data_IF_046851410596
#
_entry.id   IF_046851410596
#
_cell.length_a   1.000
_cell.length_b   1.000
_cell.length_c   1.000
_cell.angle_alpha   90.00
_cell.angle_beta   90.00
_cell.angle_gamma   90.00
#
_symmetry.space_group_name_H-M   'P 1'
#
loop_
_entity.id
_entity.type
_entity.pdbx_description
1 polymer ?
#
# COMPACT_ATOMS: atom_id res chain seq x y z
N UNK A 1 -3.47 23.27 -16.16
CA UNK A 1 -2.21 22.83 -15.64
C UNK A 1 -3.40 22.38 -13.72
N UNK A 2 -2.51 20.70 -14.15
CA UNK A 2 -2.89 19.90 -13.02
C UNK A 2 -2.40 20.76 -11.69
N UNK A 3 -2.62 21.11 -10.81
CA UNK A 3 -2.17 21.55 -9.46
C UNK A 3 -1.25 20.36 -8.85
N UNK A 4 -0.35 20.06 -8.40
CA UNK A 4 0.85 18.79 -8.01
C UNK A 4 -0.10 19.16 -6.66
N UNK A 5 -0.68 17.60 -6.42
CA UNK A 5 -0.59 17.18 -5.37
C UNK A 5 -0.04 17.11 -3.77
N UNK A 6 -0.11 18.29 -2.82
CA UNK A 6 0.63 18.43 -1.94
C UNK A 6 0.96 17.89 -0.82
N UNK A 7 -0.57 17.31 -1.04
CA UNK A 7 -1.40 17.19 0.80
C UNK A 7 -2.40 16.00 0.46
N UNK A 8 -2.70 14.83 1.41
CA UNK A 8 -3.65 13.68 1.35
C UNK A 8 -3.93 14.04 3.00
N UNK A 9 -5.16 13.97 3.13
CA UNK A 9 -5.73 14.33 4.72
C UNK A 9 -5.28 14.85 5.30
N UNK A 10 -4.00 14.21 6.37
CA UNK A 10 -3.36 15.30 7.16
C UNK A 10 -1.33 15.16 6.38
N UNK A 11 -1.64 14.76 5.80
CA UNK A 11 0.01 14.15 5.11
C UNK A 11 0.37 14.95 4.24
N UNK A 12 1.47 15.46 4.42
CA UNK A 12 2.64 16.05 3.15
C UNK A 12 3.20 15.33 1.98
N UNK A 13 2.51 15.66 1.01
CA UNK A 13 3.33 14.79 -0.33
C UNK A 13 4.69 14.70 -0.47
N UNK A 14 5.77 14.15 -0.64
CA UNK A 14 7.25 14.51 -0.71
C UNK A 14 7.12 13.70 -2.26
N UNK A 15 6.80 12.79 -2.50
CA UNK A 15 7.32 12.35 -4.31
C UNK A 15 6.20 11.09 -4.32
N UNK A 16 6.25 10.77 -5.60
CA UNK A 16 5.57 9.66 -6.36
C UNK A 16 6.24 8.16 -5.78
N UNK A 17 5.90 7.31 -5.47
CA UNK A 17 6.70 5.87 -5.43
C UNK A 17 6.26 5.18 -6.33
N UNK A 18 5.25 5.49 -6.69
CA UNK A 18 4.90 4.22 -8.28
C UNK A 18 3.25 4.60 -8.43
N UNK A 19 2.99 4.31 -9.88
CA UNK A 19 1.72 4.00 -10.13
C UNK A 19 1.82 2.88 -11.30
N UNK A 20 0.02 2.02 -10.49
CA UNK A 20 -0.59 1.43 -11.04
C UNK A 20 -1.66 1.44 -11.57
N UNK A 21 -2.30 0.10 -11.84
CA UNK A 21 -3.73 0.34 -12.55
C UNK A 21 -4.96 0.43 -11.34
N UNK A 22 -4.51 0.33 -10.36
CA UNK A 22 -5.24 1.13 -9.46
C UNK A 22 -5.49 2.12 -8.62
N UNK A 23 -4.06 2.98 -8.87
CA UNK A 23 -3.75 3.97 -8.61
C UNK A 23 -2.59 4.58 -8.18
N UNK A 24 -2.00 5.27 -7.57
CA UNK A 24 -0.78 5.86 -7.38
C UNK A 24 -0.46 5.69 -5.74
N UNK A 25 0.89 5.52 -5.59
CA UNK A 25 1.47 5.31 -4.11
C UNK A 25 2.11 6.66 -4.05
N UNK A 26 2.27 7.08 -3.02
CA UNK A 26 3.45 8.40 -2.92
C UNK A 26 3.81 8.23 -1.47
N UNK A 27 5.04 8.84 -1.36
CA UNK A 27 6.14 9.16 0.07
C UNK A 27 4.88 9.99 0.93
N UNK A 28 5.31 10.34 1.45
CA UNK A 28 4.45 11.03 2.90
C UNK A 28 4.84 11.63 3.74
N UNK A 29 4.97 12.78 4.44
CA UNK A 29 5.42 13.43 5.80
C UNK A 29 4.13 13.23 6.73
N UNK A 30 4.13 12.43 8.02
CA UNK A 30 3.01 12.44 8.83
C UNK A 30 3.32 13.52 9.96
N UNK A 31 2.65 15.27 9.74
CA UNK A 31 3.26 15.96 10.88
C UNK A 31 2.90 16.00 12.06
N UNK A 32 2.11 15.24 12.65
CA UNK A 32 1.37 14.62 13.52
C UNK A 32 2.51 13.86 14.59
N UNK A 33 2.68 12.26 13.83
CA UNK A 33 3.52 11.75 14.44
C UNK A 33 5.09 12.05 14.21
N UNK A 34 5.27 12.49 13.20
CA UNK A 34 6.70 13.16 12.89
C UNK A 34 7.61 11.87 12.31
N UNK A 35 6.53 11.25 10.92
CA UNK A 35 7.77 9.88 10.53
C UNK A 35 7.10 10.35 8.91
N UNK A 36 8.09 9.51 7.76
CA UNK A 36 7.30 8.79 6.70
C UNK A 36 6.78 8.15 6.88
N UNK A 37 5.78 8.01 5.62
CA UNK A 37 4.76 6.92 5.42
C UNK A 37 4.58 6.85 3.58
N UNK A 38 4.58 5.91 3.36
CA UNK A 38 3.14 5.68 2.03
C UNK A 38 2.34 5.97 2.15
N UNK A 39 1.30 6.55 1.09
CA UNK A 39 0.03 6.97 0.66
C UNK A 39 -0.36 5.73 -0.63
N UNK A 40 -0.89 5.21 -0.56
CA UNK A 40 -1.74 4.75 -1.74
C UNK A 40 -3.59 5.16 -2.04
N UNK A 41 -3.54 5.61 -2.63
CA UNK A 41 -4.51 6.60 -3.44
C UNK A 41 -4.96 5.58 -4.20
N UNK A 42 -6.84 5.66 -4.65
CA UNK A 42 -7.24 5.04 -5.45
C UNK A 42 -7.63 5.92 -6.57
N UNK A 43 -7.75 5.62 -7.89
CA UNK A 43 -8.24 7.10 -8.96
C UNK A 43 -9.84 6.49 -8.60
N UNK A 44 -10.46 7.36 -8.69
CA UNK A 44 -12.17 7.20 -8.48
C UNK A 44 -12.83 8.66 -9.04
N UNK A 45 -11.81 8.91 -9.89
CA UNK A 45 -12.39 10.11 -11.33
C UNK A 45 -12.85 9.21 -12.05
N UNK A 46 -14.56 9.57 -12.57
CA UNK A 46 -15.02 8.95 -13.58
C UNK A 46 -16.15 7.96 -12.91
N UNK A 47 -16.18 7.62 -12.33
CA UNK A 47 -16.88 6.32 -11.25
C UNK A 47 -18.21 6.96 -11.28
N UNK A 48 -19.15 6.30 -11.30
CA UNK A 48 -20.83 6.54 -11.04
C UNK A 48 -20.55 6.75 -9.63
N UNK A 49 -21.83 7.29 -9.00
CA UNK A 49 -22.15 6.96 -7.35
C UNK A 49 -22.18 5.64 -6.65
N UNK A 50 -22.43 4.70 -7.36
CA UNK A 50 -23.03 3.41 -7.46
C UNK A 50 -21.51 2.90 -7.26
N UNK A 51 -20.56 2.81 -8.22
CA UNK A 51 -19.35 2.22 -8.06
C UNK A 51 -18.85 2.63 -7.36
N UNK A 52 -18.28 4.43 -6.72
CA UNK A 52 -17.90 4.41 -6.07
C UNK A 52 -17.72 4.17 -4.54
N UNK A 53 -19.52 3.70 -4.00
CA UNK A 53 -19.65 3.08 -2.91
C UNK A 53 -19.45 1.69 -3.15
N UNK A 54 -19.07 0.86 -4.33
CA UNK A 54 -18.84 -0.43 -4.34
C UNK A 54 -17.04 -0.43 -3.56
N UNK A 55 -16.63 0.50 -4.51
CA UNK A 55 -14.98 0.75 -4.35
C UNK A 55 -14.71 0.66 -3.29
N UNK A 56 -15.11 1.96 -2.72
CA UNK A 56 -14.95 2.32 -1.30
C UNK A 56 -14.97 1.41 -0.43
N UNK A 57 -16.44 0.55 -0.21
CA UNK A 57 -16.43 -0.92 0.96
C UNK A 57 -15.13 -1.90 0.02
N UNK A 58 -14.70 -1.91 -1.00
CA UNK A 58 -14.07 -3.09 -1.33
C UNK A 58 -12.41 -2.49 -1.12
N UNK A 59 -12.24 -1.17 -1.09
CA UNK A 59 -10.75 -0.56 -0.09
C UNK A 59 -11.02 -0.12 1.33
N UNK A 60 -11.91 -0.64 1.75
CA UNK A 60 -12.15 -0.16 3.22
C UNK A 60 -11.92 -1.79 3.64
N UNK A 61 -12.08 -2.85 2.84
CA UNK A 61 -12.49 -4.27 3.54
C UNK A 61 -10.73 -4.68 3.30
N UNK A 62 -9.83 -4.18 2.44
CA UNK A 62 -8.46 -4.49 2.13
C UNK A 62 -7.86 -3.72 3.07
N UNK A 63 -8.00 -2.32 3.59
CA UNK A 63 -7.81 -1.44 5.06
C UNK A 63 -7.72 -2.11 6.50
N UNK A 64 -8.83 -3.22 6.28
CA UNK A 64 -9.31 -4.02 7.46
C UNK A 64 -8.71 -4.86 7.70
N UNK A 65 -8.71 -5.95 6.62
CA UNK A 65 -8.20 -7.00 6.75
C UNK A 65 -6.62 -6.77 7.18
N UNK A 66 -5.78 -5.62 5.86
CA UNK A 66 -4.69 -5.62 6.18
C UNK A 66 -4.28 -5.04 8.24
N UNK A 67 -5.07 -4.10 8.00
CA UNK A 67 -4.44 -3.20 9.60
C UNK A 67 -4.97 -4.09 10.56
N UNK A 68 -5.06 -5.06 10.84
CA UNK A 68 -5.58 -6.05 11.46
C UNK A 68 -3.92 -7.00 11.71
N UNK A 69 -3.32 -7.09 11.04
CA UNK A 69 -1.79 -8.27 11.17
C UNK A 69 -1.10 -7.43 11.37
N UNK A 70 -0.26 -8.01 12.29
CA UNK A 70 1.35 -7.49 13.13
C UNK A 70 2.23 -8.36 12.60
N UNK A 71 3.24 -8.20 11.57
CA UNK A 71 3.90 -9.50 11.15
C UNK A 71 5.00 -8.18 10.64
N UNK A 72 6.36 -8.76 11.23
CA UNK A 72 7.89 -8.39 10.33
C UNK A 72 7.66 -8.40 8.88
N UNK A 73 7.01 -9.16 8.14
CA UNK A 73 6.75 -9.66 6.50
C UNK A 73 6.08 -8.72 6.24
N UNK A 74 4.47 -8.44 6.73
CA UNK A 74 3.40 -7.73 6.46
C UNK A 74 3.83 -6.29 6.47
N UNK A 75 3.04 -5.37 5.02
CA UNK A 75 2.98 -3.95 5.36
C UNK A 75 1.99 -3.46 6.63
N UNK A 76 2.47 -2.84 7.31
CA UNK A 76 1.74 -2.18 8.60
C UNK A 76 0.91 -0.97 7.69
N UNK A 77 -0.85 -1.24 8.20
CA UNK A 77 -1.50 -0.12 7.66
C UNK A 77 -1.69 0.86 9.06
N UNK A 78 -1.51 1.86 8.74
CA UNK A 78 -2.30 3.08 10.05
C UNK A 78 -2.74 3.75 10.08
N UNK A 79 -3.79 4.24 8.80
CA UNK A 79 -4.95 4.98 8.90
C UNK A 79 -5.01 4.42 7.58
N UNK A 80 -6.77 4.43 7.11
CA UNK A 80 -7.43 4.74 6.24
C UNK A 80 -8.77 5.65 5.99
N UNK A 81 -8.78 6.87 5.25
CA UNK A 81 -9.67 8.08 5.07
C UNK A 81 -9.69 8.41 3.65
N UNK A 82 -10.96 9.46 3.42
CA UNK A 82 -11.22 9.99 2.43
C UNK A 82 -11.11 11.47 2.79
N UNK A 83 -10.36 11.75 1.29
CA UNK A 83 -9.88 13.94 1.14
C UNK A 83 -10.68 14.13 0.02
N UNK A 84 -11.57 14.99 -0.33
CA UNK A 84 -12.13 15.67 -0.92
C UNK A 84 -12.79 14.58 -2.24
N UNK A 85 -13.32 13.23 -1.68
CA UNK A 85 -13.38 12.38 -2.83
C UNK A 85 -12.35 10.99 -3.46
N UNK A 86 -11.33 11.32 -2.89
CA UNK A 86 -10.14 10.76 -2.95
C UNK A 86 -10.01 9.56 -1.38
N UNK A 87 -9.90 8.40 -1.69
CA UNK A 87 -9.63 7.41 -0.67
C UNK A 87 -8.16 7.23 -0.89
N UNK A 88 -7.85 7.04 0.73
CA UNK A 88 -6.31 6.76 0.87
C UNK A 88 -6.27 5.53 1.85
N UNK A 89 -5.05 5.47 1.79
CA UNK A 89 -4.29 4.10 2.80
C UNK A 89 -3.13 4.16 3.20
N UNK A 90 -2.70 5.20 4.61
CA UNK A 90 -1.78 5.02 5.22
C UNK A 90 -0.98 4.15 5.36
N UNK A 91 0.10 3.86 5.41
CA UNK A 91 0.90 2.79 5.28
C UNK A 91 2.38 2.66 5.80
N UNK A 92 3.09 1.92 6.36
CA UNK A 92 4.68 1.83 6.57
C UNK A 92 5.25 2.15 5.00
N UNK A 93 6.06 2.85 5.12
CA UNK A 93 7.23 3.09 3.80
C UNK A 93 8.26 2.15 3.64
N UNK A 94 8.22 1.66 3.04
CA UNK A 94 9.23 0.35 2.82
C UNK A 94 10.73 1.16 1.61
N UNK A 95 12.04 1.02 2.32
CA UNK A 95 12.84 1.52 1.51
C UNK A 95 13.71 -0.22 0.79
N UNK A 96 13.82 0.44 -0.45
CA UNK A 96 14.41 -0.75 -1.72
C UNK A 96 13.53 -1.08 -2.69
N UNK A 97 13.39 -2.15 -3.09
CA UNK A 97 12.81 -2.96 -4.42
C UNK A 97 11.83 -3.53 -4.57
N UNK A 98 10.63 -3.78 -5.52
CA UNK A 98 10.37 -5.08 -5.00
C UNK A 98 10.58 -5.86 -5.73
N UNK A 99 10.60 -7.46 -5.35
CA UNK A 99 10.95 -8.40 -6.12
C UNK A 99 11.11 -8.82 -7.29
N UNK A 100 9.63 -8.47 -8.18
CA UNK A 100 9.34 -7.75 -9.30
C UNK A 100 10.24 -7.35 -10.14
N UNK A 101 10.80 -6.30 -9.57
CA UNK A 101 12.27 -5.68 -10.59
C UNK A 101 13.48 -6.11 -9.90
N UNK A 102 13.85 -6.97 -8.68
CA UNK A 102 14.90 -7.65 -8.98
C UNK A 102 14.77 -8.62 -9.50
N UNK A 103 13.34 -9.84 -10.28
CA UNK A 103 13.85 -10.59 -11.20
C UNK A 103 13.93 -10.22 -12.16
N UNK A 104 12.94 -9.30 -13.11
CA UNK A 104 13.52 -8.30 -14.06
C UNK A 104 14.54 -7.86 -14.85
N UNK A 105 15.72 -7.95 -13.40
CA UNK A 105 16.67 -7.25 -13.61
C UNK A 105 17.57 -8.64 -13.43
N UNK A 106 17.53 -9.43 -13.10
CA UNK A 106 18.44 -10.60 -12.58
C UNK A 106 16.85 -11.83 -13.09
N UNK A 107 16.81 -12.53 -13.92
CA UNK A 107 16.13 -13.15 -14.65
C UNK A 107 15.91 -14.73 -14.03
N UNK A 108 16.84 -14.81 -13.65
CA UNK A 108 16.66 -16.65 -12.38
C UNK A 108 17.82 -16.06 -10.87
N UNK A 109 17.33 -15.77 -9.72
CA UNK A 109 18.08 -15.30 -8.54
C UNK A 109 18.53 -17.03 -8.34
N UNK A 110 19.65 -16.64 -7.68
CA UNK A 110 20.02 -17.97 -6.82
C UNK A 110 19.70 -18.34 -5.79
N UNK A 111 19.58 -20.04 -5.65
CA UNK A 111 18.96 -20.30 -4.78
C UNK A 111 18.76 -19.80 -2.77
N UNK A 112 20.70 -19.25 -3.12
CA UNK A 112 20.61 -18.81 -1.63
C UNK A 112 19.85 -17.18 -1.29
N UNK A 113 19.46 -16.90 -2.60
CA UNK A 113 18.76 -15.67 -2.23
C UNK A 113 16.83 -15.89 -2.45
N UNK A 114 16.81 -16.39 -2.91
CA UNK A 114 15.38 -16.74 -3.01
C UNK A 114 14.78 -17.96 -1.80
N UNK A 115 15.64 -18.70 -1.35
CA UNK A 115 14.79 -19.37 -0.22
C UNK A 115 14.57 -18.55 1.13
N UNK A 116 15.70 -17.36 1.49
CA UNK A 116 15.10 -16.88 2.97
C UNK A 116 14.12 -15.75 2.14
N UNK A 117 13.54 -15.57 1.32
CA UNK A 117 12.26 -14.93 0.78
C UNK A 117 11.52 -15.50 0.89
N UNK A 118 11.65 -16.87 0.50
CA UNK A 118 10.37 -17.81 0.15
C UNK A 118 9.64 -18.05 1.83
N UNK A 119 10.65 -18.22 2.99
CA UNK A 119 10.41 -18.14 4.22
C UNK A 119 9.69 -16.96 4.64
N UNK A 120 10.08 -15.70 4.57
CA UNK A 120 9.33 -14.61 5.37
C UNK A 120 7.71 -14.64 4.36
N UNK A 121 8.11 -15.14 2.86
CA UNK A 121 6.78 -14.86 2.44
C UNK A 121 5.47 -15.75 3.00
N UNK A 122 6.22 -17.30 3.12
CA UNK A 122 5.50 -18.32 3.81
C UNK A 122 4.68 -18.03 5.08
N UNK A 123 5.88 -17.10 6.15
CA UNK A 123 5.56 -17.06 7.42
C UNK A 123 4.23 -15.59 7.38
N UNK A 124 4.76 -14.52 6.52
CA UNK A 124 3.47 -14.27 6.44
C UNK A 124 1.95 -14.47 6.01
N UNK A 125 2.19 -15.37 4.88
CA UNK A 125 0.78 -15.65 4.62
C UNK A 125 0.09 -16.79 5.53
N UNK A 126 1.16 -17.89 6.09
CA UNK A 126 0.70 -18.51 7.91
C UNK A 126 -0.15 -17.51 8.26
N UNK A 127 0.39 -16.46 8.62
CA UNK A 127 0.09 -14.96 9.54
C UNK A 127 -1.34 -14.71 9.22
N UNK A 128 -1.12 -14.35 7.99
CA UNK A 128 -3.00 -13.72 7.23
C UNK A 128 -3.93 -14.84 6.92
N UNK A 129 -3.38 -16.26 6.94
CA UNK A 129 -4.05 -17.52 7.09
C UNK A 129 -4.84 -17.62 8.48
N UNK A 130 -4.16 -17.49 9.64
CA UNK A 130 -4.34 -17.47 11.18
C UNK A 130 -5.59 -16.81 11.56
N UNK A 131 -5.95 -15.64 10.53
CA UNK A 131 -6.24 -14.86 10.95
C UNK A 131 -7.90 -14.53 9.70
N UNK A 132 -7.98 -16.09 8.91
CA UNK A 132 -9.15 -15.74 8.17
C UNK A 132 -9.03 -14.79 6.66
N UNK A 133 -7.64 -14.25 6.61
CA UNK A 133 -7.59 -13.61 5.50
C UNK A 133 -6.78 -14.35 4.49
N UNK A 134 -7.37 -14.17 3.19
CA UNK A 134 -6.55 -14.26 2.01
C UNK A 134 -5.71 -13.44 1.07
N UNK A 135 -4.75 -13.37 0.93
CA UNK A 135 -3.60 -12.61 -0.28
C UNK A 135 -4.39 -12.82 -1.67
#
# INVERSE_FOLDING_TARGET
MAMALTKIGRYQIVSELGRGSMGVVYQAYDPVIGRMIAIKTMLTEGLGSAEFVEYKARFQREAQAAGVLAHPNIVTVYDFGEDNGLLYLAMEVLEGQSLEKVVEAQNILPVETIIPIYEQVCSALHHAHIHNIVH
#
